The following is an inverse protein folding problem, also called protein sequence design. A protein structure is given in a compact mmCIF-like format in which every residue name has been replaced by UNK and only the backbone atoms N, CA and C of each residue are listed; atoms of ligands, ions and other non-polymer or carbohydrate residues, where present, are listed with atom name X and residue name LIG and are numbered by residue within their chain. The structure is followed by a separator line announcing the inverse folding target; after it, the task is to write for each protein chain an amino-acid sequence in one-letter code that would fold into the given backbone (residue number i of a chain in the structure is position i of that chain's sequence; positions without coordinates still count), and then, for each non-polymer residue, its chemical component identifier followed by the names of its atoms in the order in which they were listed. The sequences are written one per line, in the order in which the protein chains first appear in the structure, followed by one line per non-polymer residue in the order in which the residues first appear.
data_IF_968339820424
#
_entry.id   IF_968339820424
#
_cell.length_a   1.000
_cell.length_b   1.000
_cell.length_c   1.000
_cell.angle_alpha   90.00
_cell.angle_beta   90.00
_cell.angle_gamma   90.00
#
_symmetry.space_group_name_H-M   'P 1'
#
loop_
_entity.id
_entity.type
_entity.pdbx_description
1 polymer ?
#
# COMPACT_ATOMS: atom_id res chain seq x y z
N UNK A 1 13.38 -1.53 -18.15
CA UNK A 1 13.00 -0.01 -18.56
C UNK A 1 11.26 -0.50 -18.00
N UNK A 2 10.75 1.09 -17.06
CA UNK A 2 8.92 0.38 -16.67
C UNK A 2 8.12 0.65 -17.99
N UNK A 3 7.33 -0.15 -17.73
CA UNK A 3 6.02 -0.08 -18.68
C UNK A 3 4.98 1.31 -17.73
N UNK A 4 5.00 2.24 -18.44
CA UNK A 4 3.65 3.38 -17.76
C UNK A 4 2.82 3.06 -18.27
N UNK A 5 1.76 3.04 -17.26
CA UNK A 5 -0.07 3.30 -17.40
C UNK A 5 -0.27 4.25 -16.54
N UNK A 6 -0.77 4.91 -17.39
CA UNK A 6 -1.49 6.59 -17.18
C UNK A 6 -3.22 6.36 -16.95
N UNK A 7 -3.95 7.29 -16.45
CA UNK A 7 -5.73 7.54 -16.38
C UNK A 7 -5.97 6.55 -16.10
N UNK A 8 -7.11 6.34 -16.82
CA UNK A 8 -8.37 4.97 -15.58
C UNK A 8 -7.71 3.47 -16.35
N UNK A 9 -7.39 2.76 -15.98
CA UNK A 9 -7.12 1.10 -16.05
C UNK A 9 -7.99 0.34 -15.72
N UNK A 10 -8.56 -0.34 -16.51
CA UNK A 10 -9.89 -1.03 -16.71
C UNK A 10 -9.44 -2.51 -16.25
N UNK A 11 -10.29 -3.43 -15.45
CA UNK A 11 -9.83 -4.67 -15.21
C UNK A 11 -8.49 -5.14 -14.09
N UNK A 12 -8.40 -6.07 -13.54
CA UNK A 12 -7.59 -6.25 -12.42
C UNK A 12 -5.87 -6.17 -13.66
N UNK A 13 -5.18 -5.72 -12.53
CA UNK A 13 -3.77 -5.38 -12.99
C UNK A 13 -2.65 -6.75 -12.74
N UNK A 14 -2.14 -7.51 -13.69
CA UNK A 14 -0.77 -8.02 -12.95
C UNK A 14 0.57 -7.60 -13.42
N UNK A 15 1.19 -7.80 -12.53
CA UNK A 15 2.49 -7.35 -12.57
C UNK A 15 3.25 -8.23 -12.32
N UNK A 16 4.13 -8.70 -13.71
CA UNK A 16 4.96 -9.24 -13.39
C UNK A 16 6.48 -8.52 -13.84
N UNK A 17 6.58 -7.67 -14.52
CA UNK A 17 7.58 -6.98 -14.58
C UNK A 17 7.95 -5.54 -13.70
N UNK A 18 8.50 -4.75 -14.43
CA UNK A 18 8.69 -3.42 -13.96
C UNK A 18 7.19 -2.49 -14.63
N UNK A 19 6.37 -2.07 -13.66
CA UNK A 19 5.26 -1.31 -14.15
C UNK A 19 5.04 -0.23 -13.23
N UNK A 20 4.59 1.23 -13.70
CA UNK A 20 4.34 2.35 -13.38
C UNK A 20 3.13 2.77 -13.89
N UNK A 21 2.22 3.12 -12.54
CA UNK A 21 1.19 3.12 -12.47
C UNK A 21 0.64 4.94 -12.12
N UNK A 22 0.21 5.78 -12.74
CA UNK A 22 0.29 7.08 -12.47
C UNK A 22 -1.69 7.02 -12.74
N UNK A 23 -2.70 6.90 -12.31
CA UNK A 23 -4.07 6.93 -12.36
C UNK A 23 -4.79 5.85 -11.41
N UNK A 24 -5.88 5.63 -11.82
CA UNK A 24 -6.67 4.67 -11.38
C UNK A 24 -6.99 2.82 -11.64
N UNK A 25 -6.91 2.15 -11.27
CA UNK A 25 -7.00 0.79 -11.38
C UNK A 25 -8.43 0.32 -11.13
N UNK A 26 -9.39 -0.26 -11.89
CA UNK A 26 -10.39 -0.95 -11.41
C UNK A 26 -10.12 -2.57 -11.49
N UNK A 27 -10.76 -2.81 -9.78
CA UNK A 27 -10.05 -4.13 -10.50
C UNK A 27 -9.36 -4.88 -9.70
N UNK A 28 -8.53 -4.36 -9.03
CA UNK A 28 -7.34 -4.79 -8.05
C UNK A 28 -5.69 -4.34 -8.90
N UNK A 29 -4.96 -4.85 -8.16
CA UNK A 29 -3.69 -5.43 -8.56
C UNK A 29 -3.19 -6.18 -7.53
N UNK A 30 -2.28 -7.17 -8.44
CA UNK A 30 -1.63 -8.12 -8.16
C UNK A 30 -0.11 -8.34 -8.62
N UNK A 31 1.00 -8.14 -7.72
CA UNK A 31 2.16 -8.18 -7.79
C UNK A 31 2.98 -9.30 -7.51
N UNK A 32 3.64 -10.05 -8.71
CA UNK A 32 4.09 -11.50 -8.80
C UNK A 32 5.22 -11.06 -9.59
N UNK A 33 6.60 -11.55 -8.71
CA UNK A 33 7.57 -11.74 -9.70
C UNK A 33 8.26 -10.32 -10.64
N UNK A 34 7.87 -9.43 -10.03
CA UNK A 34 7.90 -7.92 -10.69
C UNK A 34 8.01 -6.52 -9.26
N UNK A 35 7.90 -5.38 -10.11
CA UNK A 35 7.83 -4.34 -9.20
C UNK A 35 6.72 -3.67 -9.57
N UNK A 36 6.06 -3.23 -8.96
CA UNK A 36 5.11 -2.19 -9.24
C UNK A 36 5.09 -0.46 -8.61
N UNK A 37 5.44 0.44 -9.48
CA UNK A 37 4.94 1.90 -8.48
C UNK A 37 3.77 2.43 -8.82
N UNK A 38 2.93 2.67 -7.54
CA UNK A 38 1.82 3.13 -7.85
C UNK A 38 1.32 4.47 -7.30
N UNK A 39 0.96 5.54 -8.25
CA UNK A 39 0.51 6.72 -7.71
C UNK A 39 -0.98 7.04 -7.69
N UNK A 40 -1.75 7.28 -7.16
CA UNK A 40 -3.48 7.22 -7.67
C UNK A 40 -4.00 6.56 -6.88
N UNK A 41 -5.31 5.56 -7.46
CA UNK A 41 -6.07 5.21 -6.71
C UNK A 41 -6.31 3.70 -7.21
N UNK A 42 -6.76 2.89 -6.17
CA UNK A 42 -7.23 0.76 -6.68
C UNK A 42 -8.23 1.12 -5.81
N UNK A 43 -8.92 0.63 -6.64
CA UNK A 43 -10.62 0.27 -6.64
C UNK A 43 -10.71 -1.52 -7.23
N UNK A 44 -10.20 -1.85 -5.61
CA UNK A 44 -10.16 -3.45 -6.10
C UNK A 44 -9.13 -3.66 -4.38
N UNK A 45 -8.75 -5.16 -4.47
CA UNK A 45 -7.81 -5.57 -3.83
C UNK A 45 -6.55 -5.32 -4.55
N UNK A 46 -5.30 -5.22 -3.39
CA UNK A 46 -3.92 -4.86 -3.64
C UNK A 46 -3.31 -6.13 -3.28
N UNK A 47 -2.53 -6.97 -3.76
CA UNK A 47 -2.01 -8.00 -3.35
C UNK A 47 -0.40 -8.11 -4.00
N UNK A 48 0.25 -8.31 -2.86
CA UNK A 48 1.82 -8.46 -2.89
C UNK A 48 2.30 -9.96 -2.32
N UNK A 49 2.72 -10.76 -3.77
CA UNK A 49 2.96 -12.30 -3.58
C UNK A 49 4.46 -12.69 -3.96
N UNK A 50 5.27 -13.43 -3.65
CA UNK A 50 6.74 -14.16 -4.00
C UNK A 50 7.27 -13.31 -3.93
N UNK A 51 8.23 -12.87 -4.84
CA UNK A 51 9.64 -11.32 -4.55
C UNK A 51 8.82 -10.33 -5.08
N UNK A 52 7.89 -10.55 -5.18
CA UNK A 52 7.00 -9.00 -5.88
C UNK A 52 7.10 -7.87 -5.15
N UNK A 53 7.74 -6.43 -5.53
CA UNK A 53 7.83 -5.89 -4.87
C UNK A 53 6.72 -4.57 -5.23
N UNK A 54 6.40 -3.59 -4.17
CA UNK A 54 5.33 -2.29 -4.75
C UNK A 54 5.15 -1.63 -3.90
N UNK A 55 6.19 -0.22 -4.75
CA UNK A 55 5.91 1.01 -3.81
C UNK A 55 4.24 1.88 -4.10
N UNK A 56 3.91 2.17 -3.14
CA UNK A 56 2.25 2.46 -3.39
C UNK A 56 2.21 4.02 -2.43
N UNK A 57 1.41 4.91 -3.77
CA UNK A 57 1.70 6.27 -2.86
C UNK A 57 -0.16 6.25 -3.56
N UNK A 58 -1.09 5.84 -2.68
CA UNK A 58 -2.14 5.80 -3.30
C UNK A 58 -3.58 5.85 -2.32
N UNK A 59 -5.05 5.77 -2.42
CA UNK A 59 -5.96 5.31 -1.57
C UNK A 59 -6.48 3.98 -2.18
N UNK A 60 -6.62 2.94 -2.03
CA UNK A 60 -6.87 1.65 -1.53
C UNK A 60 -8.31 1.42 -0.83
N UNK A 61 -9.15 1.19 -1.99
CA UNK A 61 -10.72 0.96 -2.09
C UNK A 61 -10.78 -0.78 -2.05
N UNK A 62 -10.31 -0.66 -1.06
CA UNK A 62 -10.25 -2.64 -0.46
C UNK A 62 -9.46 -3.32 -0.06
N UNK A 63 -9.34 -4.71 0.47
CA UNK A 63 -8.08 -4.72 1.47
C UNK A 63 -6.68 -5.11 0.61
N UNK A 64 -5.82 -4.96 1.05
CA UNK A 64 -3.98 -5.19 1.01
C UNK A 64 -3.89 -6.05 1.38
N UNK A 65 -2.98 -6.91 0.65
CA UNK A 65 -2.40 -7.83 0.89
C UNK A 65 -0.91 -8.24 0.99
N UNK A 66 -0.50 -8.62 1.96
CA UNK A 66 1.60 -9.03 1.27
C UNK A 66 1.50 -10.52 1.82
N UNK A 67 1.47 -10.88 0.94
CA UNK A 67 1.63 -12.44 0.75
C UNK A 67 3.39 -13.25 1.32
N UNK A 68 3.87 -12.20 0.67
CA UNK A 68 5.61 -12.23 0.19
C UNK A 68 5.89 -11.12 -0.42
N UNK A 69 7.00 -10.98 -0.57
CA UNK A 69 8.29 -10.07 -1.01
C UNK A 69 7.64 -8.61 -0.89
N UNK A 70 7.88 -7.50 -1.32
CA UNK A 70 7.83 -6.41 -0.23
C UNK A 70 7.19 -5.33 -0.40
N UNK A 71 6.16 -4.85 0.20
CA UNK A 71 4.93 -3.72 0.09
C UNK A 71 5.44 -2.41 1.20
N UNK A 72 6.09 -1.20 0.27
CA UNK A 72 6.29 0.11 0.95
C UNK A 72 4.87 0.76 0.13
N UNK A 73 3.78 1.50 1.78
CA UNK A 73 2.54 1.90 1.52
C UNK A 73 2.64 3.28 1.94
N UNK A 74 2.21 4.45 1.52
CA UNK A 74 1.84 5.62 2.17
C UNK A 74 0.36 5.83 0.94
N UNK A 75 -0.36 6.09 2.26
CA UNK A 75 -1.96 6.76 1.62
C UNK A 75 -2.80 6.27 2.62
N UNK A 76 -3.98 5.81 2.01
CA UNK A 76 -5.49 4.73 2.25
C UNK A 76 -5.37 3.71 2.31
N UNK A 77 -5.98 2.87 2.92
CA UNK A 77 -6.46 1.54 2.95
C UNK A 77 -7.64 1.59 3.53
N UNK A 78 -8.97 1.58 3.05
CA UNK A 78 -10.51 1.70 3.09
C UNK A 78 -10.59 0.48 3.78
N UNK A 79 -10.19 -0.80 3.24
CA UNK A 79 -10.27 -2.42 3.86
C UNK A 79 -8.78 -2.54 4.43
N UNK A 80 -8.76 -3.97 4.43
CA UNK A 80 -7.85 -4.77 5.64
C UNK A 80 -6.73 -4.75 5.19
N UNK A 81 -5.26 -4.55 6.17
CA UNK A 81 -3.94 -4.66 5.82
C UNK A 81 -3.86 -6.21 6.25
N UNK A 82 -3.70 -7.40 5.50
CA UNK A 82 -2.83 -8.76 5.77
C UNK A 82 -1.79 -8.92 5.24
N UNK A 83 -1.04 -9.51 6.48
CA UNK A 83 0.71 -9.47 6.62
C UNK A 83 0.63 -10.85 7.08
N UNK A 84 1.73 -11.75 6.05
CA UNK A 84 2.01 -12.66 6.45
C UNK A 84 3.39 -13.27 6.83
N UNK A 85 3.45 -14.23 7.33
CA UNK A 85 5.12 -14.25 7.90
C UNK A 85 5.81 -14.27 6.67
N UNK A 86 6.91 -13.50 6.77
CA UNK A 86 8.03 -13.61 5.67
C UNK A 86 7.40 -12.60 4.59
N UNK A 87 6.64 -11.97 4.69
CA UNK A 87 6.84 -10.51 3.70
C UNK A 87 7.66 -9.24 4.56
N UNK A 88 7.66 -8.66 3.88
CA UNK A 88 8.46 -7.29 4.59
C UNK A 88 7.21 -5.88 3.92
N UNK A 89 6.54 -5.92 5.13
CA UNK A 89 6.15 -4.26 4.88
C UNK A 89 6.20 -3.53 5.84
N UNK A 90 6.17 -2.27 4.48
CA UNK A 90 6.26 -0.90 5.49
C UNK A 90 5.48 -0.05 5.29
N UNK A 91 4.86 1.11 6.19
CA UNK A 91 3.91 1.65 5.56
C UNK A 91 4.47 2.98 6.87
N UNK A 92 4.49 4.01 5.71
CA UNK A 92 4.33 5.49 6.24
C UNK A 92 3.66 6.08 7.56
N UNK A 93 3.99 6.63 8.10
CA UNK A 93 3.37 7.33 9.60
C UNK A 93 2.66 8.23 8.77
N UNK A 94 1.19 8.50 9.13
CA UNK A 94 0.19 9.31 8.57
C UNK A 94 -0.59 8.59 7.53
N UNK A 95 -0.13 7.45 7.29
CA UNK A 95 -1.01 6.64 6.58
C UNK A 95 -2.57 6.10 7.70
N UNK A 96 -3.63 5.83 6.69
CA UNK A 96 -4.92 6.12 7.35
C UNK A 96 -5.46 4.31 7.20
N UNK A 97 -5.42 3.61 7.80
CA UNK A 97 -5.85 2.40 7.93
C UNK A 97 -7.32 2.02 8.60
N UNK A 98 -8.52 1.66 7.41
CA UNK A 98 -10.02 1.73 8.22
C UNK A 98 -9.77 2.88 9.04
N UNK A 99 -10.16 4.30 8.91
CA UNK A 99 -9.94 5.48 8.80
C UNK A 99 -9.18 5.78 10.63
N UNK A 100 -8.27 5.23 10.89
CA UNK A 100 -7.36 5.51 11.65
C UNK A 100 -6.00 5.67 11.23
N UNK A 101 -5.65 6.76 12.04
CA UNK A 101 -4.47 7.44 11.16
C UNK A 101 -3.21 6.28 11.85
N UNK A 102 -1.88 5.89 11.71
CA UNK A 102 -1.06 5.74 11.85
C UNK A 102 0.22 6.59 12.51
N UNK A 103 0.63 6.77 13.81
CA UNK A 103 1.27 7.47 14.53
C UNK A 103 2.89 7.50 14.64
N UNK A 104 3.51 7.96 14.68
CA UNK A 104 5.14 7.76 14.71
C UNK A 104 5.28 6.82 15.81
N UNK A 105 4.71 6.74 16.76
CA UNK A 105 4.80 5.66 18.19
C UNK A 105 4.30 4.23 17.86
N UNK A 106 3.97 4.33 16.40
CA UNK A 106 2.94 3.11 16.46
C UNK A 106 1.39 2.95 16.80
N UNK A 107 0.84 3.81 17.25
CA UNK A 107 -0.29 3.87 17.44
C UNK A 107 -1.66 4.08 16.29
N UNK A 108 -2.47 4.37 16.83
CA UNK A 108 -4.19 4.99 15.87
C UNK A 108 -4.97 5.53 16.44
N UNK A 109 -4.65 6.71 16.06
CA UNK A 109 -6.00 7.65 15.90
C UNK A 109 -6.77 7.57 15.22
N UNK A 110 -8.15 7.90 15.73
CA UNK A 110 -9.17 7.82 14.89
C UNK A 110 -9.52 9.66 14.04
N UNK A 111 -9.46 9.51 12.92
CA UNK A 111 -9.68 10.52 12.29
C UNK A 111 -11.25 11.18 12.47
N UNK A 112 -11.63 12.27 12.39
CA UNK A 112 -12.85 13.26 12.12
C UNK A 112 -12.80 13.64 10.97
N UNK A 113 -13.57 14.08 10.31
CA UNK A 113 -14.11 14.69 9.19
C UNK A 113 -13.93 15.96 9.14
N UNK A 114 -13.90 16.79 8.09
CA UNK A 114 -13.25 16.52 7.04
C UNK A 114 -11.17 15.92 7.03
N UNK A 115 -10.89 14.85 6.31
CA UNK A 115 -9.64 14.56 6.65
C UNK A 115 -8.71 15.23 5.33
N UNK A 116 -7.79 16.24 5.54
CA UNK A 116 -6.83 16.40 4.22
C UNK A 116 -5.54 15.56 4.22
N UNK A 117 -5.45 14.41 3.57
CA UNK A 117 -4.43 13.55 3.70
C UNK A 117 -3.10 13.47 2.88
N UNK A 118 -2.19 14.59 3.26
CA UNK A 118 -1.15 14.87 2.37
C UNK A 118 0.02 13.41 3.38
N UNK A 119 0.96 12.59 2.92
CA UNK A 119 1.65 11.98 3.43
C UNK A 119 3.01 12.45 2.97
N UNK A 120 4.04 12.95 3.78
CA UNK A 120 5.34 12.87 2.86
C UNK A 120 5.74 12.34 2.45
N UNK A 121 7.04 12.74 1.56
CA UNK A 121 7.80 11.18 1.02
C UNK A 121 8.72 10.41 2.12
N UNK A 122 9.06 11.34 2.33
CA UNK A 122 10.33 11.62 3.76
C UNK A 122 9.35 10.89 5.16
N UNK A 123 7.76 10.78 5.23
CA UNK A 123 7.71 10.35 6.32
C UNK A 123 8.17 8.67 7.07
N UNK A 124 8.23 8.77 7.90
CA UNK A 124 8.83 7.70 8.71
C UNK A 124 8.20 6.77 8.37
N UNK A 125 8.93 5.38 8.30
CA UNK A 125 8.35 4.10 8.22
C UNK A 125 7.91 3.01 9.15
N UNK A 126 7.09 2.08 9.69
CA UNK A 126 6.57 1.65 10.23
C UNK A 126 5.91 -0.04 9.83
N UNK A 127 7.09 -0.39 10.63
CA UNK A 127 6.38 -2.43 10.35
C UNK A 127 5.43 -2.86 11.25
N UNK A 128 4.41 -3.59 10.82
CA UNK A 128 3.76 -4.26 11.71
C UNK A 128 4.49 -5.50 12.10
N UNK A 129 3.72 -5.76 13.49
CA UNK A 129 4.28 -7.01 13.91
C UNK A 129 3.22 -8.38 14.45
N UNK A 130 4.28 -9.05 14.87
CA UNK A 130 3.08 -10.82 15.01
C UNK A 130 1.99 -10.46 15.88
N UNK A 131 2.50 -9.54 16.75
CA UNK A 131 1.53 -8.72 18.31
C UNK A 131 0.24 -7.98 17.60
N UNK A 132 0.58 -8.04 16.63
CA UNK A 132 -0.09 -6.59 15.87
C UNK A 132 0.19 -4.82 16.29
N UNK A 133 1.38 -5.50 17.26
CA UNK A 133 2.13 -4.04 17.25
C UNK A 133 2.84 -3.50 16.24
N UNK A 134 3.39 -2.19 16.43
CA UNK A 134 3.81 -0.99 15.14
C UNK A 134 4.93 -0.93 15.63
N UNK A 135 6.64 -1.29 14.96
CA UNK A 135 7.85 -0.40 15.24
C UNK A 135 8.10 0.19 14.15
N UNK A 136 9.03 1.15 14.22
CA UNK A 136 10.16 1.76 13.30
C UNK A 136 10.64 0.54 12.52
N UNK A 137 10.52 1.17 10.98
CA UNK A 137 11.44 0.15 10.10
C UNK A 137 12.69 1.05 9.81
N UNK A 138 13.87 0.34 10.70
CA UNK A 138 14.85 0.81 10.23
C UNK A 138 15.85 1.05 8.92
#
# INVERSE_FOLDING_TARGET
MFETLTGDIQGPLEVRGMVKVDGTVRGGAIVSNGRLELRGKVQGPLEVRLDGQADVAAIVEGDVHARGGTLVFRGIITGRLGVKPGADVQVAVGTVLNGRRLEADGSFTQLQPPIELSIRGDAPMMRPQEDGSWAPAA
#
